data_IF_412525463435
#
_entry.id   IF_412525463435
#
_cell.length_a   1.000
_cell.length_b   1.000
_cell.length_c   1.000
_cell.angle_alpha   90.00
_cell.angle_beta   90.00
_cell.angle_gamma   90.00
#
_symmetry.space_group_name_H-M   'P 1'
#
loop_
_entity.id
_entity.type
_entity.pdbx_description
1 polymer ?
#
# COMPACT_ATOMS: atom_id res chain seq x y z
N UNK A 1 -27.15 23.50 0.31
CA UNK A 1 -26.73 22.76 0.26
C UNK A 1 -27.94 22.00 1.93
N UNK A 2 -28.63 21.40 1.97
CA UNK A 2 -29.28 20.40 2.88
C UNK A 2 -28.47 19.64 3.77
N UNK A 3 -28.52 20.28 5.16
CA UNK A 3 -27.67 20.04 5.98
C UNK A 3 -28.79 18.82 6.89
N UNK A 4 -29.97 18.83 6.64
CA UNK A 4 -31.02 17.41 7.45
C UNK A 4 -30.18 16.05 6.33
N UNK A 5 -30.18 16.13 5.56
CA UNK A 5 -29.82 15.07 4.37
C UNK A 5 -28.12 14.47 4.82
N UNK A 6 -27.69 14.72 5.66
CA UNK A 6 -26.25 14.16 6.32
C UNK A 6 -26.76 13.57 7.58
N UNK A 7 -27.26 14.22 8.24
CA UNK A 7 -27.68 13.63 9.87
C UNK A 7 -28.32 12.59 9.71
N UNK A 8 -29.07 12.17 8.58
CA UNK A 8 -29.87 10.76 7.91
C UNK A 8 -28.82 9.81 7.43
N UNK A 9 -27.87 10.16 6.61
CA UNK A 9 -26.39 9.04 6.43
C UNK A 9 -25.62 8.68 7.72
N UNK A 10 -25.38 9.75 8.36
CA UNK A 10 -24.87 9.22 10.05
C UNK A 10 -24.98 7.99 10.50
N UNK A 11 -27.40 8.19 10.80
CA UNK A 11 -27.61 7.35 11.63
C UNK A 11 -28.01 6.30 11.70
N UNK A 12 -27.69 6.18 10.02
CA UNK A 12 -27.84 4.36 9.05
C UNK A 12 -26.72 3.63 9.10
N UNK A 13 -25.19 4.11 9.41
CA UNK A 13 -24.15 3.47 9.35
C UNK A 13 -23.70 2.81 11.12
N UNK A 14 -24.44 3.60 12.07
CA UNK A 14 -24.33 3.06 13.36
C UNK A 14 -25.68 2.01 14.09
N UNK A 15 -25.53 0.82 12.97
CA UNK A 15 -26.16 0.04 13.59
C UNK A 15 -25.51 -1.04 14.54
N UNK A 16 -26.02 -0.64 16.01
CA UNK A 16 -25.05 -1.70 16.72
C UNK A 16 -24.37 -2.87 16.78
N UNK A 17 -23.64 -3.67 16.06
CA UNK A 17 -23.04 -4.86 15.90
C UNK A 17 -23.01 -5.16 17.66
N UNK A 18 -24.31 -5.92 17.86
CA UNK A 18 -24.24 -5.78 19.14
C UNK A 18 -23.78 -7.24 19.64
N UNK A 19 -22.41 -7.43 20.30
CA UNK A 19 -21.21 -8.30 20.49
C UNK A 19 -22.06 -9.77 21.65
N UNK A 20 -23.37 -10.49 21.66
CA UNK A 20 -24.11 -10.90 22.05
C UNK A 20 -23.86 -12.38 20.91
N UNK A 21 -23.94 -12.44 19.81
CA UNK A 21 -24.55 -13.45 18.77
C UNK A 21 -23.66 -14.33 18.62
N UNK A 22 -22.68 -14.41 19.61
CA UNK A 22 -21.46 -15.68 18.75
C UNK A 22 -21.05 -16.64 19.72
N UNK A 23 -22.11 -16.82 20.04
CA UNK A 23 -22.02 -18.18 21.85
C UNK A 23 -23.37 -18.93 21.17
N UNK A 24 -23.01 -19.78 19.71
CA UNK A 24 -24.76 -20.56 19.69
C UNK A 24 -24.51 -21.64 18.28
N UNK A 25 -22.95 -21.75 18.47
CA UNK A 25 -22.74 -22.59 16.86
C UNK A 25 -21.42 -23.98 17.44
N UNK A 26 -21.54 -23.92 18.83
CA UNK A 26 -20.60 -24.90 19.13
C UNK A 26 -21.41 -26.39 19.58
N UNK A 27 -22.49 -26.84 18.65
CA UNK A 27 -22.51 -28.27 19.16
C UNK A 27 -22.28 -29.12 17.71
N UNK A 28 -21.14 -29.95 17.49
CA UNK A 28 -20.59 -31.14 16.98
C UNK A 28 -19.74 -31.06 16.09
N UNK A 29 -18.75 -31.68 17.08
CA UNK A 29 -17.37 -32.03 16.15
C UNK A 29 -15.92 -31.43 16.76
N UNK A 30 -15.59 -32.05 17.85
CA UNK A 30 -13.94 -32.12 17.78
C UNK A 30 -13.01 -31.82 19.12
N UNK A 31 -13.23 -32.85 19.66
CA UNK A 31 -12.58 -32.98 21.03
C UNK A 31 -11.34 -33.15 21.09
N UNK A 32 -10.43 -32.20 20.02
CA UNK A 32 -9.04 -32.02 20.21
C UNK A 32 -8.13 -31.08 19.86
N UNK A 33 -8.17 -29.94 20.99
CA UNK A 33 -7.53 -28.63 21.26
C UNK A 33 -6.95 -28.86 22.58
N UNK A 34 -6.76 -30.20 23.12
CA UNK A 34 -6.07 -29.83 24.49
C UNK A 34 -4.68 -30.11 24.83
N UNK A 35 -3.99 -30.33 23.30
CA UNK A 35 -2.60 -29.94 24.10
C UNK A 35 -2.07 -28.59 22.75
N UNK A 36 -1.68 -28.08 23.76
CA UNK A 36 -1.17 -26.61 24.00
C UNK A 36 -0.12 -26.52 22.56
N UNK A 37 0.19 -26.81 21.17
CA UNK A 37 0.60 -26.48 20.53
C UNK A 37 0.20 -24.85 19.94
N UNK A 38 1.68 -23.89 20.04
CA UNK A 38 1.27 -22.40 19.51
C UNK A 38 1.36 -22.65 18.28
N UNK A 39 -0.11 -22.73 17.74
CA UNK A 39 -0.24 -22.37 15.97
C UNK A 39 0.36 -21.13 15.82
N UNK A 40 1.63 -21.42 15.19
CA UNK A 40 2.79 -20.48 15.06
C UNK A 40 2.20 -20.00 13.32
N UNK A 41 1.60 -18.98 13.51
CA UNK A 41 1.20 -18.36 12.46
C UNK A 41 1.65 -18.43 11.42
N UNK A 42 1.84 -19.07 10.09
CA UNK A 42 3.31 -18.86 9.29
C UNK A 42 2.80 -17.16 8.59
N UNK A 43 4.04 -16.82 8.87
CA UNK A 43 4.79 -15.26 8.70
C UNK A 43 4.28 -15.24 7.02
N UNK A 44 3.61 -15.30 6.11
CA UNK A 44 3.70 -15.03 4.67
C UNK A 44 5.31 -14.45 4.60
N UNK A 45 6.36 -14.78 4.03
CA UNK A 45 7.74 -14.70 4.06
C UNK A 45 7.10 -14.48 2.34
N UNK A 46 7.53 -13.04 2.02
CA UNK A 46 7.81 -12.81 0.62
C UNK A 46 8.44 -13.69 -0.16
N UNK A 47 8.56 -14.15 -1.38
CA UNK A 47 9.68 -14.72 -2.18
C UNK A 47 11.14 -13.85 -2.15
N UNK A 48 11.60 -14.72 -1.92
CA UNK A 48 13.03 -14.16 -1.44
C UNK A 48 13.88 -14.37 -2.52
N UNK A 49 14.90 -13.28 -2.80
CA UNK A 49 16.22 -13.26 -3.99
C UNK A 49 15.92 -12.80 -5.44
N UNK A 50 14.43 -12.50 -5.96
CA UNK A 50 14.52 -12.00 -7.14
C UNK A 50 14.65 -10.69 -7.21
N UNK A 51 15.09 -9.53 -8.03
CA UNK A 51 15.08 -8.39 -8.44
C UNK A 51 13.61 -8.42 -9.25
N UNK A 52 12.66 -7.77 -8.88
CA UNK A 52 11.28 -7.43 -9.45
C UNK A 52 11.43 -5.87 -9.84
N UNK A 53 10.89 -6.38 -11.80
CA UNK A 53 10.69 -4.90 -12.09
C UNK A 53 9.14 -4.60 -12.44
N UNK A 54 8.71 -3.23 -11.81
CA UNK A 54 7.09 -3.08 -12.13
C UNK A 54 6.75 -2.41 -13.15
N UNK A 55 6.45 -2.31 -13.98
CA UNK A 55 5.78 -0.78 -14.81
C UNK A 55 5.27 0.55 -13.63
N UNK A 56 5.62 1.68 -13.23
CA UNK A 56 5.03 2.70 -12.80
C UNK A 56 4.56 3.52 -13.73
N UNK A 57 3.35 3.71 -13.06
CA UNK A 57 2.60 5.22 -13.38
C UNK A 57 1.84 5.71 -12.15
N UNK A 58 2.49 6.82 -11.54
CA UNK A 58 1.26 7.45 -10.65
C UNK A 58 1.19 8.65 -11.59
N UNK A 59 -0.42 9.03 -11.00
CA UNK A 59 -0.85 10.85 -11.08
C UNK A 59 -0.10 11.60 -9.79
N UNK A 60 0.87 12.30 -10.12
CA UNK A 60 0.88 14.13 -9.30
C UNK A 60 0.71 15.05 -8.76
N UNK A 61 -0.51 15.04 -7.90
CA UNK A 61 -1.19 15.95 -7.59
C UNK A 61 -0.37 17.30 -6.59
N UNK A 62 0.36 17.97 -7.30
CA UNK A 62 1.24 19.03 -6.95
C UNK A 62 0.00 20.77 -6.54
N UNK A 63 0.47 20.70 -5.16
CA UNK A 63 -0.13 21.86 -4.65
C UNK A 63 0.05 23.11 -5.06
N UNK A 64 -0.57 24.32 -5.39
CA UNK A 64 -0.24 25.62 -5.83
C UNK A 64 0.91 25.85 -5.22
N UNK A 65 1.58 25.71 -4.46
CA UNK A 65 2.74 26.17 -3.47
C UNK A 65 3.80 25.59 -4.70
N UNK A 66 3.81 24.75 -5.41
CA UNK A 66 5.31 23.99 -6.01
C UNK A 66 5.08 24.49 -7.45
N UNK A 67 5.70 25.68 -7.70
CA UNK A 67 5.83 26.17 -9.03
C UNK A 67 6.63 25.03 -10.17
N UNK A 68 6.85 24.18 -9.99
CA UNK A 68 7.80 23.10 -10.32
C UNK A 68 6.76 22.05 -11.06
N UNK A 69 7.09 21.90 -12.58
CA UNK A 69 6.58 21.28 -13.33
C UNK A 69 7.40 19.99 -13.29
N UNK A 70 6.13 18.57 -12.34
CA UNK A 70 6.77 17.30 -12.78
C UNK A 70 6.93 16.66 -14.21
N UNK A 71 7.69 16.90 -14.73
CA UNK A 71 7.54 16.40 -16.10
C UNK A 71 8.70 15.56 -16.46
N UNK A 72 9.24 14.73 -16.57
CA UNK A 72 10.14 13.43 -17.00
C UNK A 72 10.25 13.51 -18.30
N UNK A 73 10.81 13.58 -19.44
CA UNK A 73 10.30 14.11 -20.88
C UNK A 73 9.74 13.32 -21.13
N UNK A 74 8.40 13.68 -21.74
CA UNK A 74 7.58 12.84 -22.45
C UNK A 74 6.38 12.64 -21.87
N UNK A 75 6.48 13.31 -20.29
CA UNK A 75 5.02 12.21 -19.82
C UNK A 75 3.96 13.37 -20.00
N UNK A 76 2.87 13.41 -19.71
CA UNK A 76 1.89 14.10 -19.07
C UNK A 76 1.56 15.12 -17.94
N UNK A 77 2.12 16.31 -18.31
CA UNK A 77 2.17 17.29 -17.02
C UNK A 77 1.29 16.53 -15.51
N UNK A 78 1.69 16.74 -14.65
CA UNK A 78 1.54 15.78 -13.29
C UNK A 78 1.12 14.71 -13.25
N UNK A 79 1.98 13.68 -14.19
CA UNK A 79 2.27 12.25 -14.62
C UNK A 79 3.89 11.93 -14.02
N UNK A 80 4.00 10.80 -13.26
CA UNK A 80 5.26 9.89 -13.53
C UNK A 80 5.07 8.53 -13.77
N UNK A 81 6.32 7.99 -14.75
CA UNK A 81 6.03 7.21 -15.53
C UNK A 81 6.96 6.81 -15.41
N UNK A 82 7.78 5.18 -15.56
CA UNK A 82 8.64 4.67 -15.37
C UNK A 82 8.71 2.78 -15.06
N UNK A 83 10.23 2.08 -14.76
CA UNK A 83 10.17 0.99 -14.33
C UNK A 83 10.49 1.04 -12.71
N UNK A 84 9.44 0.85 -11.94
CA UNK A 84 10.07 0.35 -10.32
C UNK A 84 11.08 -1.02 -10.44
N UNK A 85 12.39 -1.12 -10.15
CA UNK A 85 12.76 -2.06 -9.94
C UNK A 85 13.39 -2.11 -8.32
N UNK A 86 13.38 -3.38 -7.56
CA UNK A 86 13.26 -3.61 -6.29
C UNK A 86 13.45 -5.32 -5.76
N UNK A 87 14.68 -5.91 -4.97
CA UNK A 87 14.63 -6.73 -4.34
C UNK A 87 13.32 -6.94 -2.94
N UNK A 88 13.06 -7.97 -3.13
CA UNK A 88 12.35 -7.92 -1.07
C UNK A 88 13.31 -8.83 -0.27
N UNK A 89 12.92 -7.65 0.71
CA UNK A 89 14.14 -8.63 2.22
C UNK A 89 12.69 -9.65 2.53
N UNK A 90 13.26 -10.35 3.80
CA UNK A 90 12.33 -11.02 4.59
C UNK A 90 11.53 -10.69 5.03
N UNK A 91 11.30 -9.83 5.78
CA UNK A 91 10.29 -8.67 6.50
C UNK A 91 9.66 -7.70 5.41
N UNK A 92 9.46 -7.38 4.12
CA UNK A 92 8.60 -6.71 3.09
C UNK A 92 8.98 -5.69 2.87
N UNK A 93 10.17 -5.15 3.41
CA UNK A 93 11.37 -4.14 2.76
C UNK A 93 11.36 -4.10 1.44
N UNK A 94 11.38 -3.21 0.79
CA UNK A 94 12.43 -2.95 -0.64
C UNK A 94 13.44 -2.57 -0.62
N UNK A 95 14.25 -3.61 -1.07
CA UNK A 95 15.64 -3.64 -1.03
C UNK A 95 16.33 -3.53 -2.78
N UNK A 96 17.53 -2.37 -2.18
CA UNK A 96 18.37 -1.82 -3.88
C UNK A 96 16.95 -1.08 -4.50
N UNK A 97 16.30 -0.15 -4.09
CA UNK A 97 14.83 0.09 -4.75
C UNK A 97 14.87 1.45 -5.78
N UNK A 98 14.49 1.30 -7.50
CA UNK A 98 14.75 2.62 -7.65
C UNK A 98 13.67 2.63 -8.84
N UNK A 99 13.22 3.47 -8.89
CA UNK A 99 12.60 3.89 -10.04
C UNK A 99 12.94 4.92 -11.67
N UNK A 100 14.10 4.02 -12.81
CA UNK A 100 14.32 4.00 -13.90
C UNK A 100 13.57 5.31 -14.16
N UNK A 101 13.24 6.89 -14.96
CA UNK A 101 11.99 7.07 -16.10
C UNK A 101 12.39 6.91 -17.55
N UNK A 102 11.72 7.67 -18.30
CA UNK A 102 11.80 7.05 -19.58
C UNK A 102 13.34 7.77 -20.52
N UNK A 103 14.00 9.02 -19.76
CA UNK A 103 15.25 9.82 -19.86
C UNK A 103 16.15 8.63 -19.19
N UNK A 104 16.19 7.93 -18.65
CA UNK A 104 17.32 7.35 -17.80
C UNK A 104 17.45 7.46 -16.69
N UNK A 105 17.04 8.98 -16.16
CA UNK A 105 16.86 9.18 -14.70
C UNK A 105 16.18 8.59 -13.66
N UNK A 106 17.67 7.42 -12.63
CA UNK A 106 17.26 6.58 -11.90
C UNK A 106 16.86 7.71 -10.32
N UNK A 107 15.67 7.79 -9.81
CA UNK A 107 15.50 7.49 -8.45
C UNK A 107 15.06 6.54 -7.47
N UNK A 108 16.11 7.15 -6.42
CA UNK A 108 16.18 6.21 -5.40
C UNK A 108 14.63 6.60 -4.89
N UNK A 109 14.21 5.01 -4.37
CA UNK A 109 12.51 4.36 -3.95
C UNK A 109 13.19 3.87 -2.12
N UNK A 110 12.49 4.10 -1.38
CA UNK A 110 11.95 3.52 -0.33
C UNK A 110 11.18 2.89 -0.07
N UNK A 111 10.92 1.87 0.75
CA UNK A 111 8.99 2.11 1.06
C UNK A 111 9.05 0.24 1.48
N UNK A 112 8.20 -0.34 1.17
CA UNK A 112 7.56 -2.14 2.13
C UNK A 112 6.49 -2.26 1.12
N UNK A 113 6.63 -4.17 1.02
CA UNK A 113 5.77 -4.97 0.57
C UNK A 113 4.73 -5.08 1.94
N UNK A 114 3.19 -4.86 1.25
CA UNK A 114 2.38 -5.29 3.15
C UNK A 114 1.65 -5.91 2.42
N UNK A 115 1.49 -7.41 2.28
CA UNK A 115 0.35 -8.37 1.94
C UNK A 115 0.64 -8.15 0.38
N UNK A 116 -0.66 -7.67 0.02
CA UNK A 116 -0.96 -7.49 -1.64
C UNK A 116 -0.69 -6.09 -2.02
N UNK A 117 -0.30 -5.44 -1.28
CA UNK A 117 0.15 -3.56 -1.85
C UNK A 117 1.57 -3.14 -1.52
N UNK A 118 2.06 -2.43 -2.10
CA UNK A 118 2.85 -1.67 -1.85
C UNK A 118 3.09 0.01 -1.63
N UNK A 119 4.05 0.25 -0.48
CA UNK A 119 4.22 1.33 -0.09
C UNK A 119 5.23 2.21 -0.34
N UNK A 120 5.14 3.24 -0.97
CA UNK A 120 6.69 3.68 -1.64
C UNK A 120 6.84 5.19 -1.32
N UNK A 121 7.59 5.24 -1.19
CA UNK A 121 8.52 6.92 -1.18
C UNK A 121 9.71 7.15 -2.22
N UNK A 122 9.25 8.31 -3.55
CA UNK A 122 10.04 7.93 -4.18
C UNK A 122 10.52 9.68 -4.23
N UNK A 123 11.93 9.88 -4.01
CA UNK A 123 12.36 11.63 -3.67
C UNK A 123 12.71 12.11 -5.31
N UNK A 124 11.67 12.85 -5.70
CA UNK A 124 12.16 13.39 -7.00
C UNK A 124 12.77 14.35 -7.11
N UNK A 125 13.00 15.57 -6.29
CA UNK A 125 13.85 16.69 -6.00
C UNK A 125 14.12 16.64 -4.26
N UNK A 126 14.79 17.72 -4.39
CA UNK A 126 15.05 18.55 -3.07
C UNK A 126 13.43 18.80 -2.41
N UNK A 127 13.17 18.04 -1.25
CA UNK A 127 11.58 18.44 -0.77
C UNK A 127 10.92 18.32 -1.77
N UNK A 128 10.89 17.18 -2.69
CA UNK A 128 9.91 16.71 -3.43
C UNK A 128 9.58 15.50 -3.68
N UNK A 129 8.55 14.82 -3.15
CA UNK A 129 8.81 13.62 -2.88
C UNK A 129 6.97 12.97 -3.42
N UNK A 130 7.18 11.53 -4.36
CA UNK A 130 5.73 10.58 -4.52
C UNK A 130 5.70 10.18 -3.53
N UNK A 131 4.61 9.85 -2.77
CA UNK A 131 4.18 9.06 -2.00
C UNK A 131 3.10 7.91 -2.53
N UNK A 132 3.06 6.95 -2.64
CA UNK A 132 1.96 5.88 -3.46
C UNK A 132 1.69 4.36 -2.40
#
# INVERSE_FOLDING_TARGET
MDADRFDTLAKRLVAPTSRRSALGAAVGGGFLSALGFPRVVPEARAAQGGTCVLAFAAQVLQGPSVQQTLTPSGARPGEVRGDLSFSLSATGNLENASLTLGDGTSLPVVGQAMGHSLQVRIELASRVAVVA
#
